data_IF_495808863309
#
_entry.id   IF_495808863309
#
_cell.length_a   1.000
_cell.length_b   1.000
_cell.length_c   1.000
_cell.angle_alpha   90.00
_cell.angle_beta   90.00
_cell.angle_gamma   90.00
#
_symmetry.space_group_name_H-M   'P 1'
#
loop_
_entity.id
_entity.type
_entity.pdbx_description
1 polymer ?
#
# COMPACT_ATOMS: atom_id res chain seq x y z
N UNK A 1 50.97 -74.99 59.67
CA UNK A 1 51.32 -74.27 60.38
C UNK A 1 52.08 -73.08 59.62
N UNK A 2 51.95 -72.16 60.54
CA UNK A 2 51.55 -71.48 61.50
C UNK A 2 50.85 -69.78 61.28
N UNK A 3 49.93 -69.42 62.09
CA UNK A 3 49.60 -68.33 62.97
C UNK A 3 49.50 -66.85 62.47
N UNK A 4 47.90 -67.27 63.07
CA UNK A 4 47.52 -65.63 63.24
C UNK A 4 48.22 -64.38 64.13
N UNK A 5 48.02 -63.43 63.90
CA UNK A 5 47.89 -62.88 65.21
C UNK A 5 46.40 -61.59 64.97
N UNK A 6 45.26 -61.27 65.68
CA UNK A 6 44.68 -60.64 66.35
C UNK A 6 44.67 -58.96 65.90
N UNK A 7 43.52 -58.46 65.85
CA UNK A 7 43.64 -56.74 65.18
C UNK A 7 42.98 -56.27 66.59
N UNK A 8 43.17 -55.23 66.81
CA UNK A 8 42.05 -54.62 67.94
C UNK A 8 41.15 -54.11 68.29
N UNK A 9 40.03 -54.31 68.65
CA UNK A 9 38.56 -54.15 68.73
C UNK A 9 38.65 -52.44 69.26
N UNK A 10 37.96 -51.59 68.21
CA UNK A 10 37.83 -50.47 68.29
C UNK A 10 36.28 -49.90 68.83
N UNK A 11 36.07 -49.58 69.98
CA UNK A 11 34.77 -49.54 70.63
C UNK A 11 34.11 -47.73 70.31
N UNK A 12 33.06 -48.29 69.36
CA UNK A 12 32.17 -47.00 69.02
C UNK A 12 31.64 -46.30 70.02
N UNK A 13 31.82 -44.95 70.33
CA UNK A 13 31.29 -44.12 71.18
C UNK A 13 29.55 -44.23 70.63
N UNK A 14 28.58 -44.00 71.76
CA UNK A 14 27.24 -43.58 71.51
C UNK A 14 27.30 -42.18 71.26
N UNK A 15 26.25 -41.95 69.85
CA UNK A 15 25.88 -40.97 69.64
C UNK A 15 24.79 -40.38 69.59
N UNK A 16 24.97 -39.59 70.99
CA UNK A 16 23.63 -38.92 71.42
C UNK A 16 22.67 -38.52 70.73
N UNK A 17 21.42 -39.07 70.79
CA UNK A 17 20.17 -38.95 69.47
C UNK A 17 19.77 -37.82 69.91
N UNK A 18 19.79 -36.80 70.97
CA UNK A 18 19.15 -35.44 70.72
C UNK A 18 19.89 -34.49 69.59
N UNK A 19 21.55 -35.00 69.41
CA UNK A 19 22.52 -34.25 68.81
C UNK A 19 22.12 -34.41 67.35
N UNK A 20 21.28 -35.77 66.80
CA UNK A 20 20.87 -36.04 65.40
C UNK A 20 19.46 -35.47 65.04
N UNK A 21 19.04 -35.27 66.07
CA UNK A 21 17.76 -34.45 65.75
C UNK A 21 17.65 -33.24 65.32
N UNK A 22 18.62 -32.77 66.19
CA UNK A 22 18.76 -30.96 66.40
C UNK A 22 19.74 -30.92 65.05
N UNK A 23 20.62 -31.53 64.35
CA UNK A 23 20.70 -31.30 62.88
C UNK A 23 20.06 -31.38 61.89
N UNK A 24 19.00 -32.42 61.85
CA UNK A 24 17.95 -32.89 60.93
C UNK A 24 16.90 -31.96 60.91
N UNK A 25 16.45 -31.11 62.08
CA UNK A 25 15.53 -30.01 62.08
C UNK A 25 16.17 -28.56 61.37
N UNK A 26 17.64 -28.64 61.81
CA UNK A 26 18.13 -27.21 61.11
C UNK A 26 18.21 -27.34 59.67
N UNK A 27 18.37 -28.44 59.10
CA UNK A 27 18.67 -28.93 57.73
C UNK A 27 17.60 -29.06 56.83
N UNK A 28 16.25 -28.85 57.57
CA UNK A 28 14.97 -29.11 56.97
C UNK A 28 14.57 -27.71 56.98
N UNK A 29 14.77 -26.91 58.19
CA UNK A 29 14.45 -25.46 58.33
C UNK A 29 15.19 -24.56 57.54
N UNK A 30 16.74 -24.99 57.20
CA UNK A 30 17.29 -24.06 56.01
C UNK A 30 17.09 -24.43 54.82
N UNK A 31 16.18 -25.77 54.24
CA UNK A 31 15.91 -26.03 52.92
C UNK A 31 14.82 -25.11 52.49
N UNK A 32 13.70 -24.95 53.50
CA UNK A 32 12.38 -24.15 53.06
C UNK A 32 12.90 -23.09 53.49
N UNK A 33 13.58 -22.30 54.18
CA UNK A 33 14.08 -20.54 53.71
C UNK A 33 14.66 -20.55 52.42
N UNK A 34 15.99 -21.77 51.96
CA UNK A 34 15.97 -21.54 50.41
C UNK A 34 15.40 -21.59 49.28
N UNK A 35 13.76 -22.59 49.63
CA UNK A 35 12.93 -22.76 48.65
C UNK A 35 12.20 -21.68 48.45
N UNK A 36 12.18 -21.10 49.97
CA UNK A 36 11.15 -19.67 49.88
C UNK A 36 11.56 -18.69 49.16
N UNK A 37 12.80 -18.50 49.71
CA UNK A 37 13.99 -17.27 48.98
C UNK A 37 13.91 -17.24 47.43
N UNK A 38 14.09 -18.88 46.68
CA UNK A 38 13.58 -18.80 45.25
C UNK A 38 12.30 -18.59 44.61
N UNK A 39 11.43 -19.22 45.51
CA UNK A 39 9.85 -18.48 45.10
C UNK A 39 9.87 -17.24 45.52
N UNK A 40 10.49 -16.45 45.90
CA UNK A 40 10.26 -14.65 45.87
C UNK A 40 11.07 -14.13 44.97
N UNK A 41 12.35 -14.79 44.57
CA UNK A 41 12.93 -14.22 43.44
C UNK A 41 12.42 -14.54 42.13
N UNK A 42 11.93 -15.90 42.33
CA UNK A 42 11.09 -15.79 40.90
C UNK A 42 9.97 -15.11 40.76
N UNK A 43 9.05 -14.82 41.43
CA UNK A 43 7.86 -14.12 41.63
C UNK A 43 8.12 -12.61 41.42
N UNK A 44 9.37 -11.95 41.83
CA UNK A 44 10.15 -10.63 41.29
C UNK A 44 10.71 -10.70 39.91
N UNK A 45 11.49 -11.59 39.62
CA UNK A 45 11.74 -12.03 38.32
C UNK A 45 10.32 -11.76 37.32
N UNK A 46 9.33 -12.19 37.26
CA UNK A 46 8.48 -12.26 36.93
C UNK A 46 7.98 -11.30 36.33
N UNK A 47 7.52 -10.34 38.11
CA UNK A 47 7.22 -8.88 38.27
C UNK A 47 7.71 -8.17 37.25
N UNK A 48 9.18 -8.05 37.62
CA UNK A 48 10.10 -7.08 37.20
C UNK A 48 10.33 -7.45 35.43
N UNK A 49 10.02 -8.44 34.53
CA UNK A 49 9.72 -9.08 33.75
C UNK A 49 8.83 -8.34 32.36
N UNK A 50 7.27 -9.06 33.83
CA UNK A 50 5.89 -7.78 33.44
C UNK A 50 6.15 -6.51 32.99
N UNK A 51 6.44 -5.79 34.22
CA UNK A 51 6.80 -4.74 34.42
C UNK A 51 7.52 -3.91 33.09
N UNK A 52 8.95 -4.48 32.63
CA UNK A 52 9.80 -4.43 31.85
C UNK A 52 9.35 -4.41 30.15
N UNK A 53 8.20 -4.97 30.34
CA UNK A 53 7.67 -5.78 28.98
C UNK A 53 6.21 -4.67 28.35
N UNK A 54 5.33 -4.69 29.88
CA UNK A 54 4.10 -3.96 30.09
C UNK A 54 4.77 -1.94 29.69
N UNK A 55 6.09 -1.69 30.21
CA UNK A 55 6.66 -0.23 29.88
C UNK A 55 7.32 -0.13 28.92
N UNK A 56 7.31 -1.26 27.98
CA UNK A 56 8.15 -1.30 26.66
C UNK A 56 6.91 -1.19 25.48
N UNK A 57 6.01 -1.55 26.15
CA UNK A 57 4.78 -1.07 25.05
C UNK A 57 3.94 0.61 25.33
N UNK A 58 4.10 1.26 24.15
CA UNK A 58 3.29 2.35 24.05
C UNK A 58 2.26 2.40 24.76
N UNK A 59 1.41 3.74 25.32
CA UNK A 59 0.54 3.86 25.73
C UNK A 59 -0.80 3.05 24.67
N UNK A 60 -2.02 2.23 25.31
CA UNK A 60 -2.83 1.81 24.34
C UNK A 60 -3.16 2.77 23.50
N UNK A 61 -3.57 2.64 22.57
CA UNK A 61 -4.53 3.61 21.28
C UNK A 61 -5.08 2.66 20.28
N UNK A 62 -5.29 2.88 19.36
CA UNK A 62 -6.29 2.83 18.10
C UNK A 62 -5.71 2.93 16.52
N UNK A 63 -5.96 2.55 15.18
CA UNK A 63 -5.58 2.63 14.75
C UNK A 63 -6.88 2.30 13.75
N UNK A 64 -6.91 3.54 12.37
CA UNK A 64 -8.30 3.32 11.57
C UNK A 64 -7.54 3.48 9.91
N UNK A 65 -7.92 2.42 9.35
CA UNK A 65 -7.49 2.05 7.80
C UNK A 65 -8.95 2.14 7.20
N UNK A 66 -8.99 3.06 5.87
CA UNK A 66 -10.22 2.69 4.90
C UNK A 66 -8.92 3.00 3.80
N UNK A 67 -9.77 2.64 2.47
CA UNK A 67 -8.79 2.83 0.61
C UNK A 67 -8.81 3.88 0.83
N UNK A 68 -7.73 4.85 0.39
CA UNK A 68 -6.95 5.80 -0.10
C UNK A 68 -8.25 6.62 -1.23
N UNK A 69 -8.61 5.69 -1.82
CA UNK A 69 -9.61 6.02 -3.39
C UNK A 69 -11.00 5.00 -3.20
N UNK A 70 -12.29 5.72 -4.02
CA UNK A 70 -13.06 4.85 -3.96
C UNK A 70 -14.06 5.22 -5.32
N UNK A 71 -14.07 4.81 -6.23
CA UNK A 71 -14.92 4.77 -7.41
C UNK A 71 -16.18 4.57 -7.14
N UNK A 72 -17.21 5.72 -7.40
CA UNK A 72 -18.94 5.98 -7.36
C UNK A 72 -19.35 5.86 -8.49
N UNK A 73 -20.13 5.55 -8.84
CA UNK A 73 -21.20 5.85 -9.86
C UNK A 73 -22.57 6.45 -9.65
N UNK A 74 -22.32 7.77 -10.20
CA UNK A 74 -23.49 8.57 -10.03
C UNK A 74 -25.21 8.10 -9.69
N UNK A 75 -25.55 8.21 -8.75
CA UNK A 75 -26.67 7.29 -8.65
C UNK A 75 -26.94 6.17 -7.49
N UNK A 76 -25.45 5.43 -7.81
CA UNK A 76 -25.54 3.94 -7.24
C UNK A 76 -24.84 4.06 -6.17
N UNK A 77 -25.10 3.64 -4.64
CA UNK A 77 -24.06 3.61 -3.48
C UNK A 77 -23.11 2.73 -3.82
N UNK A 78 -22.40 2.82 -2.68
CA UNK A 78 -21.28 2.15 -2.81
C UNK A 78 -20.76 1.77 -1.45
N UNK A 79 -20.17 0.58 -1.14
CA UNK A 79 -19.85 0.59 0.42
C UNK A 79 -18.41 -0.47 0.28
N UNK A 80 -17.71 0.75 1.33
CA UNK A 80 -15.99 0.21 1.61
C UNK A 80 -16.48 0.28 3.44
N UNK A 81 -14.82 -0.70 3.20
CA UNK A 81 -14.17 -1.39 4.75
C UNK A 81 -13.76 0.19 5.20
N UNK A 82 -13.88 0.27 6.76
CA UNK A 82 -12.94 0.60 7.69
C UNK A 82 -12.62 0.42 8.96
N UNK A 83 -11.80 -0.58 8.71
CA UNK A 83 -10.67 -1.29 9.88
C UNK A 83 -10.27 -0.12 11.30
N UNK A 84 -10.82 -0.20 12.33
CA UNK A 84 -10.22 -0.33 13.35
C UNK A 84 -9.57 -1.64 14.01
N UNK A 85 -8.15 -1.14 14.19
CA UNK A 85 -7.07 -2.10 15.00
C UNK A 85 -6.61 -1.63 16.40
N UNK A 86 -7.02 -2.40 17.56
CA UNK A 86 -6.30 -1.95 18.51
C UNK A 86 -4.47 -2.09 18.38
N UNK A 87 -4.53 -1.31 19.34
CA UNK A 87 -3.27 -1.31 19.44
C UNK A 87 -2.69 -1.16 20.51
N UNK A 88 -1.20 -1.36 20.92
CA UNK A 88 -0.79 -1.89 22.74
C UNK A 88 -1.52 -1.98 23.46
N UNK A 89 -2.64 -3.53 23.22
CA UNK A 89 -3.63 -3.68 24.20
C UNK A 89 -4.57 -3.04 24.31
N UNK A 90 -5.19 -2.21 23.42
CA UNK A 90 -6.12 -0.90 23.66
C UNK A 90 -7.35 -2.44 23.40
N UNK A 91 -8.64 -2.03 24.41
CA UNK A 91 -9.94 -2.38 24.78
C UNK A 91 -10.74 -1.69 24.64
N UNK A 92 -11.01 -0.09 24.46
CA UNK A 92 -11.59 0.52 24.39
C UNK A 92 -13.08 0.75 23.49
N UNK A 93 -13.82 1.17 23.45
CA UNK A 93 -14.63 1.71 22.41
C UNK A 93 -14.45 2.66 21.59
N UNK A 94 -14.21 2.57 20.52
CA UNK A 94 -14.14 3.65 19.30
C UNK A 94 -15.54 4.17 18.60
N UNK A 95 -15.69 5.12 19.39
CA UNK A 95 -16.88 5.53 18.44
C UNK A 95 -16.57 6.35 17.06
N UNK A 96 -16.60 5.93 16.03
CA UNK A 96 -16.59 5.90 14.63
C UNK A 96 -18.55 7.02 13.97
N UNK A 97 -17.58 8.40 13.23
CA UNK A 97 -18.33 8.82 11.98
C UNK A 97 -17.74 9.11 11.13
N UNK A 98 -18.93 9.90 10.17
CA UNK A 98 -18.49 10.28 8.78
C UNK A 98 -18.73 11.28 8.29
N UNK A 99 -17.82 12.21 7.52
CA UNK A 99 -18.18 13.11 6.85
C UNK A 99 -18.61 13.90 5.84
N UNK A 100 -19.29 14.13 4.46
CA UNK A 100 -18.58 13.85 3.60
C UNK A 100 -18.61 15.79 2.92
N UNK A 101 -17.98 15.58 1.69
CA UNK A 101 -18.04 17.16 1.11
C UNK A 101 -19.37 17.20 0.69
N UNK A 102 -20.00 18.83 0.22
CA UNK A 102 -20.96 18.83 -0.57
C UNK A 102 -21.30 17.57 -2.01
N UNK A 103 -22.61 17.31 -1.82
CA UNK A 103 -22.99 16.63 -3.07
C UNK A 103 -23.09 14.69 -3.02
N UNK A 104 -22.10 14.30 -1.70
CA UNK A 104 -21.81 13.16 -1.01
C UNK A 104 -22.50 13.27 -0.26
N UNK A 105 -23.61 12.12 0.22
CA UNK A 105 -23.85 11.27 1.04
C UNK A 105 -23.44 10.14 1.60
N UNK A 106 -22.91 9.90 2.90
CA UNK A 106 -21.93 9.04 3.92
C UNK A 106 -22.72 8.69 4.83
N UNK A 107 -22.64 7.76 5.03
CA UNK A 107 -23.12 6.91 6.69
C UNK A 107 -21.98 5.57 6.63
N UNK A 108 -21.36 5.77 8.44
CA UNK A 108 -21.16 4.65 8.98
C UNK A 108 -21.63 3.79 9.65
N UNK A 109 -21.77 2.50 9.74
CA UNK A 109 -22.38 1.56 10.78
C UNK A 109 -20.70 -0.11 10.68
N UNK A 110 -20.99 -0.45 11.89
CA UNK A 110 -21.53 0.00 13.40
C UNK A 110 -21.08 1.08 13.86
N UNK A 111 -21.64 2.04 14.09
CA UNK A 111 -20.95 3.81 14.79
C UNK A 111 -20.21 3.22 15.99
N UNK A 112 -19.73 2.07 16.76
CA UNK A 112 -19.34 1.76 17.68
C UNK A 112 -18.65 0.02 17.74
N UNK A 113 -17.10 0.34 17.64
CA UNK A 113 -16.31 -0.83 17.88
C UNK A 113 -15.64 -1.37 18.68
N UNK A 114 -15.33 -2.03 19.39
CA UNK A 114 -14.83 -2.61 20.81
C UNK A 114 -13.52 -2.99 20.38
N UNK A 115 -12.41 -2.63 20.92
CA UNK A 115 -11.22 -3.29 20.69
C UNK A 115 -10.32 -3.14 18.73
N UNK A 116 -10.51 -4.00 18.39
CA UNK A 116 -10.67 -4.50 17.05
C UNK A 116 -11.96 -4.47 16.39
N UNK A 117 -12.14 -4.25 14.76
CA UNK A 117 -13.04 -4.50 14.45
C UNK A 117 -13.19 -3.57 12.89
N UNK A 118 -14.73 -4.28 12.41
CA UNK A 118 -14.90 -3.62 10.96
C UNK A 118 -16.16 -2.97 10.98
N UNK A 119 -16.17 -1.74 10.70
CA UNK A 119 -17.29 -0.51 9.92
C UNK A 119 -17.83 -0.92 8.71
N UNK A 120 -18.66 -0.48 8.01
CA UNK A 120 -19.15 -0.38 6.71
C UNK A 120 -19.28 1.03 6.29
N UNK A 121 -18.56 1.57 5.66
CA UNK A 121 -18.97 2.97 4.78
C UNK A 121 -19.79 3.00 3.70
N UNK A 122 -21.21 3.19 3.85
CA UNK A 122 -21.76 3.71 2.63
C UNK A 122 -22.09 5.07 2.09
N UNK A 123 -21.88 5.00 0.71
CA UNK A 123 -21.49 6.06 -0.04
C UNK A 123 -22.40 6.35 -0.89
N UNK A 124 -22.85 7.62 -1.37
CA UNK A 124 -23.70 7.57 -2.34
C UNK A 124 -23.55 9.08 -3.13
N UNK A 125 -23.29 9.64 -4.46
CA UNK A 125 -23.99 10.74 -5.04
C UNK A 125 -24.44 11.03 -6.24
N UNK A 126 -25.20 12.16 -6.50
CA UNK A 126 -26.12 12.07 -7.36
C UNK A 126 -25.59 12.56 -8.36
N UNK A 127 -24.46 13.58 -8.66
CA UNK A 127 -23.81 13.87 -9.79
C UNK A 127 -22.34 13.38 -10.21
N UNK A 128 -21.99 13.48 -11.06
CA UNK A 128 -20.54 12.85 -11.63
C UNK A 128 -19.87 14.15 -10.85
N UNK A 129 -18.18 13.37 -10.26
CA UNK A 129 -17.67 14.27 -9.52
C UNK A 129 -16.47 14.28 -8.88
N UNK A 130 -15.56 14.76 -8.08
CA UNK A 130 -14.49 14.21 -7.25
C UNK A 130 -14.68 14.87 -5.38
N UNK A 131 -15.04 14.16 -4.73
CA UNK A 131 -15.80 14.20 -3.19
C UNK A 131 -14.75 13.38 -2.52
N UNK A 132 -14.72 13.89 -1.07
CA UNK A 132 -14.15 13.44 0.24
C UNK A 132 -14.91 13.04 1.20
N UNK A 133 -14.32 12.07 1.99
CA UNK A 133 -15.43 11.65 2.78
C UNK A 133 -13.75 11.42 4.29
N UNK A 134 -14.62 12.15 5.35
CA UNK A 134 -13.83 12.40 6.58
C UNK A 134 -14.07 11.70 7.61
N UNK A 135 -13.71 10.27 7.75
CA UNK A 135 -13.99 9.15 9.00
C UNK A 135 -13.19 9.61 9.98
N UNK A 136 -14.01 9.66 11.17
CA UNK A 136 -13.11 9.93 12.40
C UNK A 136 -13.67 8.79 13.38
N UNK A 137 -12.80 8.33 14.37
CA UNK A 137 -12.69 7.25 15.32
C UNK A 137 -12.31 8.21 17.00
N UNK A 138 -13.35 8.33 17.51
CA UNK A 138 -12.97 8.54 19.02
C UNK A 138 -13.20 7.52 20.15
N UNK A 139 -11.78 7.88 21.16
CA UNK A 139 -12.24 6.81 22.47
C UNK A 139 -11.59 8.13 23.71
N UNK A 140 -11.93 8.05 24.48
CA UNK A 140 -11.94 9.16 25.33
C UNK A 140 -11.08 10.35 24.81
N UNK A 141 -9.86 10.57 25.19
CA UNK A 141 -9.47 11.92 24.50
C UNK A 141 -8.55 11.14 23.11
N UNK A 142 -8.37 10.10 22.84
CA UNK A 142 -7.79 9.74 21.50
C UNK A 142 -8.90 9.87 20.64
N UNK A 143 -8.31 10.33 19.11
CA UNK A 143 -9.03 10.35 17.68
C UNK A 143 -8.05 10.29 16.83
N UNK A 144 -8.05 9.33 16.08
CA UNK A 144 -7.52 9.17 14.66
C UNK A 144 -8.61 9.33 13.44
N UNK A 145 -8.25 10.30 12.14
CA UNK A 145 -9.01 10.09 10.92
C UNK A 145 -8.55 9.03 9.74
N UNK A 146 -9.27 9.27 8.98
CA UNK A 146 -8.75 8.61 7.66
C UNK A 146 -9.60 9.47 6.82
N UNK A 147 -9.61 9.73 5.56
CA UNK A 147 -9.90 10.95 4.62
C UNK A 147 -9.58 10.60 2.87
N UNK A 148 -10.77 9.32 2.82
CA UNK A 148 -10.44 8.49 1.25
C UNK A 148 -11.15 9.73 0.48
N UNK A 149 -10.22 10.01 -0.83
CA UNK A 149 -11.23 10.34 -2.11
C UNK A 149 -12.15 9.56 -2.73
N UNK A 150 -13.39 10.15 -3.15
CA UNK A 150 -14.40 9.40 -3.90
C UNK A 150 -15.03 10.10 -4.96
N UNK A 151 -14.80 9.52 -6.22
CA UNK A 151 -14.70 10.00 -7.68
C UNK A 151 -15.56 9.19 -8.51
N UNK A 152 -16.57 9.75 -9.07
CA UNK A 152 -16.93 9.15 -10.32
C UNK A 152 -16.16 8.76 -11.30
N UNK A 153 -16.20 7.22 -12.08
CA UNK A 153 -15.54 7.37 -13.40
C UNK A 153 -15.80 8.98 -14.07
N UNK A 154 -14.11 9.07 -14.86
CA UNK A 154 -13.74 9.20 -16.32
C UNK A 154 -13.14 9.09 -17.16
N UNK A 155 -13.58 9.00 -18.56
CA UNK A 155 -13.62 7.89 -19.21
C UNK A 155 -12.37 9.25 -20.83
N UNK A 156 -11.53 8.34 -21.14
CA UNK A 156 -10.65 9.06 -22.05
C UNK A 156 -10.71 8.18 -23.38
N UNK A 157 -11.16 8.66 -24.59
CA UNK A 157 -11.13 8.40 -25.79
C UNK A 157 -9.27 8.26 -26.86
N UNK A 158 -8.52 7.85 -26.99
CA UNK A 158 -7.33 7.86 -27.77
C UNK A 158 -8.11 7.83 -28.91
N UNK A 159 -8.12 8.63 -29.95
CA UNK A 159 -8.06 8.20 -31.51
C UNK A 159 -6.36 8.16 -32.11
N UNK A 160 -5.91 7.26 -32.44
CA UNK A 160 -4.80 6.56 -33.00
C UNK A 160 -4.97 6.60 -34.57
N UNK A 161 -4.04 6.42 -35.26
CA UNK A 161 -3.61 5.85 -36.24
C UNK A 161 -4.38 4.27 -36.82
N UNK A 162 -4.06 3.20 -36.04
CA UNK A 162 -4.31 2.20 -35.90
C UNK A 162 -6.09 1.84 -35.19
N UNK A 163 -6.66 3.16 -35.15
CA UNK A 163 -8.04 3.20 -34.41
C UNK A 163 -8.41 3.68 -33.20
N UNK A 164 -8.94 3.31 -32.40
CA UNK A 164 -9.31 4.20 -31.21
C UNK A 164 -9.57 2.82 -29.61
N UNK A 165 -9.04 3.46 -28.60
CA UNK A 165 -8.58 2.86 -27.30
C UNK A 165 -9.54 3.43 -26.24
N UNK A 166 -10.27 3.15 -26.03
CA UNK A 166 -11.00 3.99 -24.70
C UNK A 166 -10.44 3.51 -23.60
N UNK A 167 -10.46 4.62 -22.86
CA UNK A 167 -9.60 3.73 -21.06
C UNK A 167 -10.71 4.85 -19.93
N UNK A 168 -10.80 3.82 -19.13
CA UNK A 168 -11.11 4.26 -17.28
C UNK A 168 -9.75 5.20 -16.90
N UNK A 169 -10.43 6.18 -16.72
CA UNK A 169 -9.33 6.80 -15.33
C UNK A 169 -9.41 6.72 -14.18
N UNK A 170 -8.64 6.29 -13.40
CA UNK A 170 -8.67 5.82 -11.91
C UNK A 170 -8.65 7.57 -11.01
N UNK A 171 -9.42 8.38 -11.17
CA UNK A 171 -9.61 9.83 -10.41
C UNK A 171 -9.32 9.45 -9.09
N UNK A 172 -9.77 8.76 -8.10
CA UNK A 172 -10.34 8.52 -7.10
C UNK A 172 -8.91 8.29 -6.28
N UNK A 173 -7.97 6.83 -7.12
CA UNK A 173 -6.66 6.25 -6.57
C UNK A 173 -5.29 7.24 -7.19
N UNK A 174 -5.57 7.82 -8.18
CA UNK A 174 -4.43 8.87 -8.70
C UNK A 174 -5.48 10.47 -9.25
N UNK A 175 -5.50 11.15 -8.28
CA UNK A 175 -5.96 12.52 -8.38
C UNK A 175 -5.64 13.03 -8.87
N UNK A 176 -4.16 13.80 -9.20
CA UNK A 176 -3.28 14.27 -8.75
C UNK A 176 -2.89 14.16 -11.03
N UNK A 177 -2.54 12.66 -10.78
CA UNK A 177 -2.33 12.44 -12.73
C UNK A 177 -3.24 12.24 -13.61
N UNK A 178 -4.58 11.85 -12.77
CA UNK A 178 -5.61 11.56 -13.59
C UNK A 178 -5.88 13.69 -13.77
N UNK A 179 -6.16 14.12 -12.93
CA UNK A 179 -6.31 15.69 -13.08
C UNK A 179 -5.67 16.77 -14.01
N UNK A 180 -3.95 15.88 -13.72
CA UNK A 180 -3.10 16.56 -14.96
C UNK A 180 -3.40 15.99 -16.48
N UNK A 181 -3.68 14.88 -16.57
CA UNK A 181 -3.54 14.28 -17.94
C UNK A 181 -4.82 14.96 -18.47
N UNK A 182 -6.19 14.63 -17.75
CA UNK A 182 -7.23 15.57 -18.21
C UNK A 182 -7.47 16.81 -18.90
N UNK A 183 -6.67 17.88 -17.94
CA UNK A 183 -5.99 18.90 -18.68
C UNK A 183 -5.45 19.12 -19.39
N UNK A 184 -4.37 18.24 -19.70
CA UNK A 184 -3.98 18.47 -20.96
C UNK A 184 -4.52 17.51 -22.25
N UNK A 185 -5.35 16.80 -21.89
CA UNK A 185 -6.34 15.80 -22.78
C UNK A 185 -7.18 17.41 -23.58
N UNK A 186 -7.88 18.12 -22.62
CA UNK A 186 -8.81 19.31 -22.77
C UNK A 186 -7.96 20.13 -23.59
N UNK A 187 -6.77 20.51 -23.63
CA UNK A 187 -6.07 21.47 -24.31
C UNK A 187 -5.74 21.22 -25.62
N UNK A 188 -6.21 20.24 -26.07
CA UNK A 188 -5.41 19.13 -27.38
C UNK A 188 -3.69 18.91 -27.22
N UNK A 189 -3.24 19.40 -26.08
CA UNK A 189 -1.96 18.52 -25.88
C UNK A 189 -1.52 17.48 -26.51
N UNK A 190 -2.56 16.60 -26.88
CA UNK A 190 -2.01 15.18 -26.81
C UNK A 190 -2.16 14.78 -28.44
N UNK A 191 -2.64 15.94 -28.74
CA UNK A 191 -2.85 15.86 -30.79
C UNK A 191 -1.96 15.42 -31.86
N UNK A 192 -1.90 14.77 -32.33
CA UNK A 192 -0.62 14.15 -33.21
C UNK A 192 1.05 13.72 -32.63
N UNK A 193 0.61 13.53 -31.03
CA UNK A 193 2.01 12.96 -31.05
C UNK A 193 1.97 11.69 -31.22
N UNK A 194 3.64 11.27 -31.37
CA UNK A 194 4.27 9.85 -31.75
C UNK A 194 3.77 8.71 -30.82
N UNK A 195 3.95 7.82 -30.68
CA UNK A 195 4.16 6.31 -30.07
C UNK A 195 5.34 6.37 -29.87
N UNK A 196 6.22 6.90 -29.09
CA UNK A 196 8.13 7.07 -29.53
C UNK A 196 8.24 5.60 -29.04
N UNK A 197 7.81 5.57 -28.31
CA UNK A 197 8.45 4.23 -27.54
C UNK A 197 7.68 2.50 -27.55
N UNK A 198 8.27 1.84 -28.20
CA UNK A 198 7.42 0.53 -28.35
C UNK A 198 8.12 -0.51 -28.21
N UNK A 199 7.97 -1.07 -27.32
CA UNK A 199 8.17 -2.56 -26.62
C UNK A 199 7.38 -3.97 -26.47
N UNK A 200 7.59 -4.40 -27.90
CA UNK A 200 7.18 -5.59 -28.17
C UNK A 200 6.41 -6.43 -26.63
N UNK A 201 5.66 -6.90 -26.09
CA UNK A 201 5.36 -7.60 -24.80
C UNK A 201 5.37 -7.18 -23.12
N UNK A 202 5.68 -5.93 -23.37
CA UNK A 202 6.14 -5.00 -22.50
C UNK A 202 4.80 -3.61 -22.53
N UNK A 203 5.76 -2.77 -23.15
CA UNK A 203 4.87 -1.21 -22.91
C UNK A 203 4.88 -0.56 -24.50
N UNK A 204 3.83 0.22 -24.98
CA UNK A 204 3.58 1.39 -25.66
C UNK A 204 3.79 2.79 -24.66
N UNK A 205 4.34 3.35 -25.38
CA UNK A 205 4.65 4.86 -24.62
C UNK A 205 4.42 5.94 -25.64
N UNK A 206 3.58 7.08 -25.15
CA UNK A 206 3.22 8.41 -25.95
C UNK A 206 3.48 9.96 -24.90
N UNK A 207 2.91 10.44 -25.32
CA UNK A 207 2.99 11.92 -24.60
C UNK A 207 3.96 12.91 -24.54
N UNK A 208 4.65 12.89 -25.18
CA UNK A 208 6.05 13.73 -25.71
C UNK A 208 5.62 14.81 -26.40
N UNK A 209 5.90 15.78 -26.35
CA UNK A 209 5.41 17.13 -27.39
C UNK A 209 6.25 17.05 -28.20
N UNK A 210 7.68 16.83 -28.39
CA UNK A 210 9.00 16.93 -28.88
C UNK A 210 8.57 16.19 -30.31
N UNK A 211 7.39 15.07 -30.12
CA UNK A 211 7.13 14.30 -31.28
C UNK A 211 5.96 15.03 -32.09
N UNK A 212 5.39 15.50 -32.07
CA UNK A 212 4.49 16.49 -32.48
C UNK A 212 4.46 16.14 -33.65
N UNK A 213 3.56 15.83 -34.37
CA UNK A 213 3.74 15.27 -36.31
C UNK A 213 4.61 14.24 -36.75
N UNK A 214 5.73 13.93 -35.81
CA UNK A 214 6.28 13.66 -35.95
C UNK A 214 7.93 13.85 -36.21
N UNK A 215 7.41 15.23 -35.85
CA UNK A 215 9.09 16.47 -36.11
C UNK A 215 9.58 16.30 -35.07
N UNK A 216 10.62 17.20 -34.81
CA UNK A 216 11.75 17.16 -33.97
C UNK A 216 13.09 16.64 -34.20
N UNK A 217 13.56 16.62 -33.35
CA UNK A 217 14.49 15.43 -33.11
C UNK A 217 14.77 14.22 -32.55
N UNK A 218 14.44 13.00 -33.50
CA UNK A 218 14.07 12.16 -33.12
C UNK A 218 15.32 11.28 -32.03
N UNK A 219 16.41 11.85 -31.78
CA UNK A 219 17.58 11.71 -30.30
C UNK A 219 17.13 12.16 -29.28
N UNK A 220 15.95 12.76 -29.08
CA UNK A 220 15.64 13.62 -28.17
C UNK A 220 14.37 13.05 -28.21
N UNK A 221 13.84 12.01 -28.61
CA UNK A 221 11.97 11.88 -28.03
C UNK A 221 12.23 11.22 -26.70
N UNK A 222 11.04 11.31 -26.29
CA UNK A 222 10.58 10.35 -25.21
C UNK A 222 11.53 10.84 -23.87
N UNK A 223 12.13 12.51 -24.04
CA UNK A 223 12.55 13.33 -22.92
C UNK A 223 12.26 14.77 -22.76
N UNK A 224 10.75 14.93 -23.47
CA UNK A 224 9.46 16.08 -23.39
C UNK A 224 8.73 16.11 -22.25
N UNK A 225 8.35 16.90 -21.62
CA UNK A 225 6.69 16.74 -21.01
C UNK A 225 6.38 18.06 -21.07
N UNK A 226 5.12 17.97 -20.29
CA UNK A 226 4.30 19.39 -20.48
C UNK A 226 4.74 20.67 -19.69
N UNK A 227 5.97 20.40 -18.89
CA UNK A 227 6.75 21.53 -18.21
C UNK A 227 5.84 21.49 -16.96
N UNK A 228 4.90 20.80 -16.54
CA UNK A 228 4.11 20.42 -15.10
C UNK A 228 4.97 19.09 -14.49
N UNK A 229 5.12 19.24 -13.41
CA UNK A 229 5.20 17.61 -12.76
C UNK A 229 4.20 16.84 -11.92
N UNK A 230 3.96 15.81 -12.00
CA UNK A 230 3.03 15.27 -10.50
C UNK A 230 3.92 14.78 -9.89
N UNK A 231 3.05 14.24 -8.81
CA UNK A 231 3.65 13.76 -7.80
C UNK A 231 3.44 12.00 -7.86
N UNK A 232 4.27 10.97 -7.24
CA UNK A 232 4.32 9.96 -7.45
C UNK A 232 2.71 9.35 -6.67
N UNK A 233 1.84 9.09 -6.92
CA UNK A 233 0.90 8.82 -6.32
C UNK A 233 0.52 6.70 -6.58
N UNK A 234 0.42 6.13 -5.27
CA UNK A 234 0.45 4.63 -5.46
C UNK A 234 -0.90 4.22 -4.65
N UNK A 235 -1.44 3.44 -5.20
CA UNK A 235 -2.09 2.70 -4.63
C UNK A 235 -2.29 1.73 -5.00
N UNK A 236 -2.12 1.15 -3.61
CA UNK A 236 -1.43 -0.91 -3.34
C UNK A 236 -2.82 -1.56 -4.12
N UNK A 237 -3.91 -0.86 -4.46
CA UNK A 237 -4.71 -2.37 -5.28
C UNK A 237 -4.47 -2.41 -6.39
N UNK A 238 -3.68 -1.56 -7.06
CA UNK A 238 -3.67 -0.83 -8.25
C UNK A 238 -2.14 -1.91 -9.21
N UNK A 239 -1.74 -2.27 -10.09
CA UNK A 239 -0.99 -3.12 -10.59
C UNK A 239 -0.66 -2.70 -11.59
N UNK A 240 0.49 -2.80 -12.52
CA UNK A 240 1.16 -2.66 -13.82
C UNK A 240 0.36 -4.02 -14.43
N UNK A 241 -1.00 -4.13 -14.48
CA UNK A 241 -1.45 -6.07 -15.23
C UNK A 241 -1.42 -4.98 -16.97
N UNK A 242 -1.85 -5.90 -17.68
CA UNK A 242 -1.92 -5.48 -18.82
C UNK A 242 -3.25 -4.98 -19.66
N UNK A 243 -3.03 -4.09 -20.42
CA UNK A 243 -4.16 -3.19 -20.48
C UNK A 243 -4.29 -1.90 -19.27
N UNK A 244 -3.44 -1.91 -18.39
CA UNK A 244 -3.32 -0.64 -17.40
C UNK A 244 -2.35 0.25 -17.95
N UNK A 245 -2.71 1.22 -17.51
CA UNK A 245 -1.72 2.77 -17.98
C UNK A 245 -1.04 2.90 -16.28
N UNK A 246 0.62 3.51 -16.98
CA UNK A 246 1.37 3.82 -15.77
C UNK A 246 1.56 5.56 -16.41
N UNK A 247 1.91 6.18 -15.45
CA UNK A 247 2.69 7.93 -15.87
C UNK A 247 4.29 6.93 -15.78
N UNK A 248 4.52 7.85 -16.85
CA UNK A 248 5.71 7.61 -17.19
C UNK A 248 6.67 8.76 -16.48
N UNK A 249 7.92 8.34 -16.13
CA UNK A 249 8.91 9.44 -14.74
C UNK A 249 10.33 9.02 -15.30
N UNK A 250 11.20 10.09 -15.12
CA UNK A 250 12.65 10.33 -14.99
C UNK A 250 13.29 9.08 -13.73
N UNK A 251 14.45 9.27 -13.03
CA UNK A 251 14.88 8.66 -11.92
C UNK A 251 14.14 9.95 -10.71
N UNK A 252 14.05 10.85 -11.08
CA UNK A 252 13.05 11.51 -9.97
C UNK A 252 11.54 11.26 -9.75
N UNK A 253 11.19 10.53 -8.96
CA UNK A 253 9.99 9.36 -8.93
C UNK A 253 9.30 10.46 -9.01
N UNK A 254 8.72 11.93 -8.37
CA UNK A 254 7.98 13.09 -9.09
C UNK A 254 8.04 13.74 -9.90
N UNK A 255 8.49 13.28 -11.45
CA UNK A 255 8.93 13.49 -12.85
C UNK A 255 7.81 13.48 -14.10
N UNK A 256 6.91 13.04 -12.89
CA UNK A 256 5.60 12.31 -13.94
C UNK A 256 4.87 14.03 -14.68
N UNK A 257 4.98 13.84 -15.98
CA UNK A 257 4.29 15.07 -16.85
C UNK A 257 3.29 14.64 -17.55
N UNK A 258 3.51 14.19 -18.74
CA UNK A 258 2.74 14.23 -19.89
C UNK A 258 3.12 12.61 -20.75
N UNK A 259 4.03 12.01 -20.64
CA UNK A 259 4.02 10.84 -21.02
C UNK A 259 3.29 9.74 -20.26
N UNK A 260 2.86 8.81 -20.87
CA UNK A 260 2.17 7.52 -20.25
C UNK A 260 2.36 6.78 -21.27
N UNK A 261 2.26 5.48 -20.57
CA UNK A 261 2.51 4.21 -20.83
C UNK A 261 1.10 3.08 -20.74
N UNK A 262 1.27 2.42 -21.81
CA UNK A 262 -0.26 0.93 -22.05
C UNK A 262 0.35 -0.23 -21.59
N UNK A 263 0.53 -1.11 -20.24
CA UNK A 263 1.05 -2.42 -20.29
C UNK A 263 0.54 -3.14 -21.04
N UNK A 264 1.42 -3.82 -22.07
CA UNK A 264 1.12 -5.41 -23.29
C UNK A 264 1.10 -6.42 -22.62
N UNK A 265 1.94 -6.51 -21.19
CA UNK A 265 1.81 -7.78 -20.12
C UNK A 265 1.99 -7.09 -18.89
N UNK A 266 1.78 -8.43 -17.87
CA UNK A 266 1.82 -8.16 -16.38
C UNK A 266 3.61 -7.71 -15.85
N UNK A 267 3.53 -5.82 -15.99
CA UNK A 267 4.84 -5.84 -15.45
C UNK A 267 4.72 -5.13 -14.12
N UNK A 268 4.11 -6.35 -13.23
CA UNK A 268 4.01 -6.11 -11.70
C UNK A 268 5.66 -5.58 -11.30
N UNK A 269 6.89 -5.53 -11.69
CA UNK A 269 8.25 -5.00 -11.42
C UNK A 269 7.96 -3.67 -11.11
N UNK A 270 7.10 -2.78 -12.16
CA UNK A 270 7.11 -1.68 -11.83
C UNK A 270 6.14 -0.92 -10.92
N UNK A 271 5.35 -2.36 -10.00
CA UNK A 271 4.35 -1.78 -8.90
C UNK A 271 4.84 -0.81 -7.90
N UNK A 272 4.38 0.24 -6.96
CA UNK A 272 4.85 0.95 -6.40
C UNK A 272 5.89 2.01 -6.40
N UNK A 273 6.61 1.83 -8.11
CA UNK A 273 7.35 2.80 -8.58
C UNK A 273 6.87 3.61 -9.65
N UNK A 274 5.53 3.62 -10.43
CA UNK A 274 4.83 4.21 -11.10
C UNK A 274 3.16 4.17 -10.96
N UNK A 275 3.29 5.30 -10.97
CA UNK A 275 1.46 5.64 -10.43
C UNK A 275 0.92 4.88 -11.71
N UNK A 276 -0.23 3.96 -11.66
CA UNK A 276 -1.34 3.10 -12.21
C UNK A 276 -2.58 4.22 -12.07
N UNK A 277 -2.81 4.81 -13.11
CA UNK A 277 -3.58 6.07 -13.11
C UNK A 277 -4.98 5.25 -14.02
N UNK A 278 -5.40 4.61 -14.54
CA UNK A 278 -6.28 4.35 -15.89
C UNK A 278 -5.77 2.81 -16.23
N UNK A 279 -7.15 2.05 -16.65
CA UNK A 279 -7.54 0.98 -17.73
C UNK A 279 -7.61 1.05 -18.94
N UNK A 280 -7.50 0.29 -20.10
CA UNK A 280 -8.20 0.11 -21.63
C UNK A 280 -9.26 -0.57 -21.06
N UNK A 281 -10.69 -0.27 -21.57
CA UNK A 281 -11.60 -0.67 -21.42
C UNK A 281 -12.05 -1.32 -22.73
N UNK A 282 -11.69 -0.89 -24.31
CA UNK A 282 -12.14 -1.08 -24.91
C UNK A 282 -10.61 -0.61 -25.66
N UNK A 283 -10.55 -1.70 -26.99
CA UNK A 283 -9.81 -1.32 -28.19
C UNK A 283 -8.04 -1.63 -27.71
N UNK A 284 -7.93 -2.61 -26.71
CA UNK A 284 -6.75 -3.76 -26.61
C UNK A 284 -6.05 -3.86 -27.89
N UNK A 285 -6.90 -4.54 -28.82
CA UNK A 285 -6.73 -4.83 -30.10
C UNK A 285 -5.95 -3.44 -30.66
N UNK A 286 -6.00 -2.69 -30.65
CA UNK A 286 -5.69 -1.74 -31.52
C UNK A 286 -4.05 -1.55 -30.51
N UNK A 287 -4.30 -1.24 -29.53
CA UNK A 287 -2.96 -1.26 -28.71
C UNK A 287 -2.09 -2.25 -29.03
N UNK A 288 -2.29 -3.35 -29.26
CA UNK A 288 -1.53 -4.43 -29.65
C UNK A 288 -0.75 -4.44 -31.37
N UNK A 289 -1.89 -3.42 -31.73
CA UNK A 289 -1.87 -3.50 -33.09
C UNK A 289 -0.45 -2.23 -33.14
N UNK A 290 -0.61 -1.12 -32.36
CA UNK A 290 0.76 -0.39 -32.33
C UNK A 290 1.78 -1.01 -31.86
N UNK A 291 1.63 -1.96 -31.10
CA UNK A 291 2.86 -2.46 -30.64
C UNK A 291 3.42 -3.77 -31.86
N UNK A 292 2.81 -4.17 -32.67
CA UNK A 292 3.60 -4.32 -34.26
C UNK A 292 4.13 -3.96 -35.26
N UNK A 293 4.29 -2.56 -34.98
CA UNK A 293 4.91 -1.65 -35.50
C UNK A 293 6.26 -2.03 -35.66
N UNK A 294 7.28 -2.05 -36.64
CA UNK A 294 8.71 -2.23 -36.84
C UNK A 294 9.24 -1.28 -36.51
N UNK A 295 10.39 -0.97 -35.25
CA UNK A 295 10.97 -0.35 -34.39
C UNK A 295 12.42 -0.43 -34.59
N UNK A 296 13.26 0.40 -34.71
CA UNK A 296 14.89 0.60 -34.35
C UNK A 296 15.15 -0.77 -33.48
N UNK A 297 15.83 -1.38 -33.84
CA UNK A 297 16.36 -2.94 -33.13
C UNK A 297 18.16 -2.57 -32.32
N UNK A 298 18.36 -1.59 -32.78
CA UNK A 298 20.03 -1.48 -32.35
C UNK A 298 20.05 -0.47 -30.95
N UNK A 299 20.89 -1.42 -29.67
CA UNK A 299 20.34 -0.60 -28.65
C UNK A 299 21.50 0.26 -28.43
N UNK A 300 22.07 0.16 -29.14
CA UNK A 300 23.32 1.56 -29.09
C UNK A 300 23.03 2.64 -29.64
N UNK A 301 21.69 2.39 -30.73
CA UNK A 301 21.27 3.53 -31.46
C UNK A 301 20.60 4.51 -30.00
N UNK A 302 20.32 5.96 -30.13
CA UNK A 302 19.22 6.73 -29.52
C UNK A 302 17.72 6.56 -29.89
N UNK A 303 17.89 5.64 -30.82
CA UNK A 303 16.56 5.45 -31.72
C UNK A 303 15.85 4.34 -31.45
N UNK A 304 16.31 3.81 -30.45
CA UNK A 304 16.31 2.09 -29.71
C UNK A 304 14.84 2.39 -29.20
N UNK A 305 14.03 0.95 -29.87
CA UNK A 305 12.73 0.97 -28.89
C UNK A 305 11.36 2.27 -29.94
N UNK A 306 12.21 3.37 -30.64
CA UNK A 306 10.80 3.97 -31.58
C UNK A 306 10.37 3.40 -32.97
N UNK A 307 9.37 3.83 -33.49
CA UNK A 307 9.16 3.19 -34.55
C UNK A 307 9.70 3.46 -35.85
N UNK A 308 10.34 2.84 -36.70
CA UNK A 308 10.71 3.19 -38.07
C UNK A 308 9.53 3.94 -38.79
N UNK A 309 8.65 3.65 -39.21
CA UNK A 309 7.27 4.73 -39.45
C UNK A 309 6.41 5.02 -38.27
N UNK A 310 6.54 6.61 -38.11
CA UNK A 310 5.56 6.60 -37.06
C UNK A 310 3.86 6.42 -36.51
N UNK A 311 3.76 6.37 -35.72
CA UNK A 311 2.23 5.89 -35.31
C UNK A 311 1.78 6.83 -34.84
N UNK A 312 0.88 7.61 -34.72
CA UNK A 312 0.19 8.28 -33.98
C UNK A 312 -0.96 8.56 -33.27
N UNK A 313 -0.73 9.36 -31.79
CA UNK A 313 -1.79 9.42 -30.76
C UNK A 313 -2.26 11.19 -31.81
N UNK A 314 -3.60 10.36 -32.19
CA UNK A 314 -4.41 11.56 -33.41
C UNK A 314 -4.87 12.54 -31.92
N UNK A 315 -5.75 12.82 -31.51
CA UNK A 315 -6.37 12.81 -30.28
C UNK A 315 -6.58 12.74 -28.98
N UNK A 316 -6.75 13.00 -27.85
CA UNK A 316 -7.54 12.51 -26.54
C UNK A 316 -8.62 13.40 -26.56
N UNK A 317 -9.81 12.65 -26.01
CA UNK A 317 -10.80 13.04 -25.53
C UNK A 317 -11.79 12.87 -24.44
N UNK A 318 -12.33 13.59 -23.46
CA UNK A 318 -12.42 13.31 -22.18
C UNK A 318 -14.30 13.08 -22.42
N UNK A 319 -14.56 12.23 -21.28
CA UNK A 319 -16.33 12.24 -20.96
C UNK A 319 -16.42 11.42 -19.20
N UNK A 320 -17.19 12.18 -19.01
CA UNK A 320 -17.47 11.64 -17.79
C UNK A 320 -19.00 11.11 -17.25
N UNK A 321 -19.00 10.02 -18.67
CA UNK A 321 -20.34 9.46 -18.88
C UNK A 321 -20.27 8.29 -20.00
#
# INVERSE_FOLDING_TARGET
>A
MPRHPKGPNGQKKPINPKKRSIQTARKRESRGRVYLAIVVIVIVAIGVGWYVYSSAQGPPDFAIAAPTGVTIHAGNPVTSRVNVTAVNSFGGIVQLSATASSGLNATISPTNVTGSGIATLTMSAKNNGTYTVTVIGTSGSLKHSVTPVVATPVYATLETTNGTIVVELYRAQAPKTVNNIVSLAQSGFYSNLVWHRIVQGFVIQTGDPTTLNGGGNRNTWGQGGSGQTVPLEIDPSLHNNVGYLGMARSSDVNSGSSQFYINLANNNSLDGNYTVFGKVITGMDVANTVAKTQVYTDQTSPLYDQPIDPVYLISVTISTS
#
